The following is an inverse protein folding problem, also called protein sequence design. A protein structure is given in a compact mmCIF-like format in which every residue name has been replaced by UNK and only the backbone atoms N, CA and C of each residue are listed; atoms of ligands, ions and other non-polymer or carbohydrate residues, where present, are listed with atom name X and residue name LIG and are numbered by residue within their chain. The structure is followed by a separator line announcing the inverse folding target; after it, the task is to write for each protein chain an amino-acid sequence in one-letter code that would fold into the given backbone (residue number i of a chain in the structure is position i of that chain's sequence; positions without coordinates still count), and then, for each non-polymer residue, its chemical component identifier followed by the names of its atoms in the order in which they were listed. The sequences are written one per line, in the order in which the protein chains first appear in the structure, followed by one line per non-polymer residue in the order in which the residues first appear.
data_IF_657368232600
#
_entry.id   IF_657368232600
#
_cell.length_a   1.000
_cell.length_b   1.000
_cell.length_c   1.000
_cell.angle_alpha   90.00
_cell.angle_beta   90.00
_cell.angle_gamma   90.00
#
_symmetry.space_group_name_H-M   'P 1'
#
loop_
_entity.id
_entity.type
_entity.pdbx_description
1 polymer ?
#
# COMPACT_ATOMS: atom_id res chain seq x y z
N UNK A 1 30.22 6.67 -20.97
CA UNK A 1 29.84 7.36 -20.04
C UNK A 1 28.37 6.42 -20.10
N UNK A 2 28.20 5.81 -19.31
CA UNK A 2 26.72 5.74 -18.94
C UNK A 2 25.86 6.15 -18.27
N UNK A 3 24.54 6.91 -18.82
CA UNK A 3 23.64 7.43 -17.92
C UNK A 3 23.06 6.66 -17.44
N UNK A 4 22.76 6.69 -16.05
CA UNK A 4 21.65 6.03 -15.23
C UNK A 4 20.14 6.23 -15.41
N UNK A 5 19.33 5.01 -16.12
CA UNK A 5 17.95 5.33 -15.70
C UNK A 5 17.55 5.63 -13.93
N UNK A 6 17.03 6.31 -13.65
CA UNK A 6 15.96 6.93 -13.11
C UNK A 6 14.76 6.39 -13.00
N UNK A 7 14.47 5.23 -13.13
CA UNK A 7 13.21 4.93 -12.35
C UNK A 7 12.92 5.29 -11.27
N UNK A 8 12.32 6.10 -10.07
CA UNK A 8 11.95 6.08 -9.27
C UNK A 8 10.94 5.96 -8.41
N UNK A 9 10.40 4.77 -9.16
CA UNK A 9 8.74 4.54 -8.40
C UNK A 9 9.36 2.79 -7.68
N UNK A 10 8.83 2.21 -6.82
CA UNK A 10 7.96 2.61 -5.78
C UNK A 10 8.82 4.07 -4.95
N UNK A 11 8.42 4.56 -4.22
CA UNK A 11 8.12 5.24 -3.04
C UNK A 11 8.42 3.99 -1.65
N UNK A 12 7.57 2.76 -1.43
CA UNK A 12 7.42 2.34 -0.53
C UNK A 12 7.03 0.93 -0.85
N UNK A 13 7.73 -0.22 -0.52
CA UNK A 13 7.50 -1.71 -1.17
C UNK A 13 6.99 -2.49 0.16
N UNK A 14 5.66 -3.33 -0.21
CA UNK A 14 5.15 -4.19 0.76
C UNK A 14 5.43 -5.58 0.40
N UNK A 15 5.94 -6.08 1.46
CA UNK A 15 6.11 -7.87 1.25
C UNK A 15 6.05 -8.40 2.33
N UNK A 16 5.35 -9.39 2.78
CA UNK A 16 5.07 -10.43 3.56
C UNK A 16 6.16 -11.22 4.36
N UNK A 17 6.91 -11.42 3.55
CA UNK A 17 8.17 -12.08 4.17
C UNK A 17 9.40 -11.03 4.93
N UNK A 18 9.39 -9.82 4.64
CA UNK A 18 10.32 -8.62 5.34
C UNK A 18 11.45 -8.64 4.59
N UNK A 19 11.31 -8.62 3.13
CA UNK A 19 12.45 -8.17 2.56
C UNK A 19 12.51 -7.31 2.29
N UNK A 20 11.12 -6.47 2.36
CA UNK A 20 10.84 -4.41 1.81
C UNK A 20 10.42 -3.98 2.50
N UNK A 21 10.26 -2.54 2.62
CA UNK A 21 10.27 -1.69 3.74
C UNK A 21 9.22 -2.22 4.71
N UNK A 22 8.51 -2.53 4.37
CA UNK A 22 6.65 -2.73 5.48
C UNK A 22 6.46 -3.80 4.82
N UNK A 23 6.04 -4.38 6.27
CA UNK A 23 5.11 -5.76 6.09
C UNK A 23 3.61 -5.83 5.87
N UNK A 24 2.93 -4.65 6.48
CA UNK A 24 1.76 -4.83 6.40
C UNK A 24 1.13 -3.30 5.41
N UNK A 25 0.49 -2.82 4.75
CA UNK A 25 -0.28 -2.20 4.09
C UNK A 25 -0.56 -0.74 4.39
N UNK A 26 -1.08 -1.23 6.14
CA UNK A 26 -1.50 -0.28 7.11
C UNK A 26 -0.73 0.88 7.13
N UNK A 27 1.11 0.13 7.70
CA UNK A 27 1.85 0.63 8.01
C UNK A 27 2.53 1.52 6.73
N UNK A 28 2.34 1.12 5.57
CA UNK A 28 2.95 1.88 4.09
C UNK A 28 1.97 2.95 4.17
N UNK A 29 0.57 2.79 4.55
CA UNK A 29 -0.11 3.99 4.54
C UNK A 29 0.16 5.13 5.26
N UNK A 30 0.37 4.84 6.44
CA UNK A 30 0.64 5.37 7.71
C UNK A 30 2.08 6.34 7.19
N UNK A 31 2.58 6.45 6.29
CA UNK A 31 4.25 7.02 6.25
C UNK A 31 3.68 8.13 4.54
N UNK A 32 2.60 7.69 4.19
CA UNK A 32 2.20 8.82 3.15
C UNK A 32 1.82 10.37 3.19
N UNK A 33 2.51 11.22 3.11
CA UNK A 33 2.46 12.96 3.58
C UNK A 33 1.04 13.22 4.00
N UNK A 34 0.71 13.76 4.31
CA UNK A 34 -0.73 14.37 4.02
C UNK A 34 -1.12 15.76 3.52
N UNK A 35 -2.00 15.83 2.49
CA UNK A 35 -2.09 16.82 1.74
C UNK A 35 -0.89 16.92 0.60
N UNK A 36 -0.60 16.13 0.26
CA UNK A 36 0.83 15.96 -0.52
C UNK A 36 0.14 16.19 -1.91
N UNK A 37 0.72 17.23 -2.77
CA UNK A 37 0.63 17.36 -4.44
C UNK A 37 1.28 16.20 -5.29
N UNK A 38 2.34 15.88 -4.59
CA UNK A 38 3.24 14.92 -5.13
C UNK A 38 2.18 13.69 -5.24
N UNK A 39 2.84 12.66 -6.43
CA UNK A 39 1.62 11.10 -6.25
C UNK A 39 2.94 10.17 -5.07
N UNK A 40 2.24 9.19 -4.52
CA UNK A 40 3.02 8.58 -3.50
C UNK A 40 2.47 6.99 -3.64
N UNK A 41 3.79 6.52 -4.56
CA UNK A 41 3.58 4.77 -5.04
C UNK A 41 3.90 3.94 -3.81
N UNK A 42 3.14 3.11 -3.61
CA UNK A 42 3.13 2.03 -3.21
C UNK A 42 2.63 0.34 -3.96
N UNK A 43 4.16 -0.06 -3.96
CA UNK A 43 3.93 -1.41 -4.90
C UNK A 43 3.97 -2.54 -3.45
N UNK A 44 2.81 -3.40 -4.04
CA UNK A 44 2.40 -4.21 -2.92
C UNK A 44 3.55 -5.96 -3.58
N UNK A 45 3.64 -6.64 -3.03
CA UNK A 45 4.46 -7.86 -3.65
C UNK A 45 3.23 -8.82 -3.83
N UNK A 46 3.18 -9.66 -4.11
CA UNK A 46 2.70 -11.09 -4.31
C UNK A 46 2.46 -11.38 -2.48
N UNK A 47 1.43 -12.14 -2.41
CA UNK A 47 1.18 -12.19 -1.17
C UNK A 47 0.09 -12.15 -0.49
N UNK A 48 -0.39 -12.25 0.52
CA UNK A 48 -2.01 -12.78 0.88
C UNK A 48 -1.77 -11.70 1.74
N UNK A 49 -2.41 -10.44 1.99
CA UNK A 49 -2.67 -9.74 3.24
C UNK A 49 -3.85 -9.41 3.90
N UNK A 50 -4.38 -10.09 5.21
CA UNK A 50 -4.88 -10.09 5.95
C UNK A 50 -5.41 -8.99 7.32
N UNK A 51 -5.92 -7.59 6.38
CA UNK A 51 -5.61 -6.28 7.20
C UNK A 51 -7.05 -5.32 6.46
N UNK A 52 -7.54 -4.67 7.51
CA UNK A 52 -8.29 -3.91 6.90
C UNK A 52 -7.82 -2.46 6.51
N UNK A 53 -7.19 -2.09 5.28
CA UNK A 53 -6.58 -1.00 5.23
C UNK A 53 -7.86 0.54 5.09
N UNK A 54 -7.61 1.59 5.68
CA UNK A 54 -8.12 2.70 5.71
C UNK A 54 -6.99 4.02 5.23
N UNK A 55 -7.79 4.61 3.79
CA UNK A 55 -6.64 5.60 3.46
C UNK A 55 -7.86 6.91 3.92
N UNK A 56 -7.08 7.33 4.93
CA UNK A 56 -7.59 8.89 5.42
C UNK A 56 -8.07 9.73 4.24
N UNK A 57 -8.67 10.59 4.57
CA UNK A 57 -9.41 11.58 3.35
C UNK A 57 -7.77 12.84 3.20
N UNK A 58 -7.18 12.81 4.25
CA UNK A 58 -5.65 13.27 3.95
C UNK A 58 -4.82 12.96 3.14
N UNK A 59 -5.10 11.95 2.93
CA UNK A 59 -4.04 11.02 2.30
C UNK A 59 -4.42 11.02 0.62
N UNK A 60 -3.86 12.31 -0.13
CA UNK A 60 -4.00 12.66 -1.43
C UNK A 60 -3.18 11.41 -2.31
N UNK A 61 -3.40 11.87 -3.45
CA UNK A 61 -2.64 11.46 -4.91
C UNK A 61 -1.43 10.02 -3.97
N UNK A 62 -2.48 9.30 -3.85
CA UNK A 62 -2.07 7.82 -3.61
C UNK A 62 -2.29 6.48 -5.06
N UNK A 63 -1.06 5.70 -5.24
CA UNK A 63 -1.12 4.64 -6.03
C UNK A 63 -0.39 3.81 -5.55
N UNK A 64 -1.30 2.76 -5.33
CA UNK A 64 -1.12 0.81 -5.27
C UNK A 64 -1.12 -0.11 -6.04
N UNK A 65 -0.02 -0.55 -6.68
CA UNK A 65 0.19 -1.20 -7.53
C UNK A 65 0.65 -2.78 -7.15
N UNK A 66 0.11 -3.84 -7.73
CA UNK A 66 0.54 -4.93 -7.25
C UNK A 66 1.26 -5.94 -8.23
N UNK A 67 1.84 -7.22 -7.85
CA UNK A 67 2.59 -8.04 -8.76
C UNK A 67 1.69 -8.76 -9.90
N UNK A 68 0.59 -8.52 -9.60
CA UNK A 68 -0.88 -8.90 -11.00
C UNK A 68 -1.98 -9.82 -10.01
N UNK A 69 -2.78 -9.75 -10.98
CA UNK A 69 -4.26 -10.02 -10.17
C UNK A 69 -4.44 -11.61 -9.95
N UNK A 70 -5.08 -12.24 -8.48
CA UNK A 70 -4.58 -13.24 -8.27
C UNK A 70 -3.39 -13.52 -7.70
N UNK A 71 -2.22 -13.11 -7.66
CA UNK A 71 -0.88 -12.79 -6.92
C UNK A 71 -0.73 -11.83 -5.80
N UNK A 72 -1.45 -10.75 -5.84
CA UNK A 72 -1.23 -10.01 -4.67
C UNK A 72 -3.10 -9.50 -3.95
N UNK A 73 -3.26 -10.38 -2.44
CA UNK A 73 -4.37 -10.68 -2.34
C UNK A 73 -4.69 -9.92 -1.19
N UNK A 74 -5.68 -8.55 -0.96
CA UNK A 74 -5.98 -7.77 0.37
C UNK A 74 -7.09 -8.38 0.41
N UNK A 75 -7.20 -9.53 1.76
CA UNK A 75 -8.36 -10.15 2.16
C UNK A 75 -9.04 -9.22 3.31
N UNK A 76 -10.31 -8.84 3.41
CA UNK A 76 -10.95 -8.72 4.72
C UNK A 76 -11.97 -9.39 5.21
N UNK A 77 -12.18 -9.73 6.50
CA UNK A 77 -13.21 -10.44 6.79
C UNK A 77 -13.98 -10.11 7.63
N UNK A 78 -15.21 -9.06 7.31
CA UNK A 78 -16.41 -7.82 7.67
C UNK A 78 -17.15 -9.46 8.02
N UNK A 79 -17.52 -10.21 9.14
CA UNK A 79 -18.79 -10.66 9.68
C UNK A 79 -19.00 -10.01 10.86
N UNK A 80 -20.03 -8.75 10.87
CA UNK A 80 -19.95 -8.30 11.81
C UNK A 80 -21.79 -7.79 12.05
N UNK A 81 -22.80 -8.04 12.45
CA UNK A 81 -24.10 -7.51 12.43
C UNK A 81 -24.34 -6.09 12.51
N UNK A 82 -23.39 -5.23 12.90
CA UNK A 82 -23.17 -3.98 13.27
C UNK A 82 -22.56 -2.91 12.13
N UNK A 83 -22.25 -3.71 11.50
CA UNK A 83 -21.29 -2.73 10.03
C UNK A 83 -19.83 -2.18 10.38
N UNK A 84 -19.30 -2.13 9.10
CA UNK A 84 -17.69 -1.08 9.59
C UNK A 84 -17.76 0.62 9.88
N UNK A 85 -17.51 1.15 10.77
CA UNK A 85 -17.62 2.15 11.45
C UNK A 85 -16.22 2.66 11.16
N UNK A 86 -15.91 3.83 10.65
CA UNK A 86 -15.10 4.56 10.61
C UNK A 86 -15.06 5.98 11.40
N UNK A 87 -14.76 6.10 12.49
CA UNK A 87 -14.63 7.22 13.18
C UNK A 87 -13.67 8.22 13.08
#
# INVERSE_FOLDING_TARGET
MLVTVSVQWPNVTVVVDRTGDYRSIVEAVGVIPNNSDSMFFIYIKAGNYTENVYIGIEKRNVVMSGDGIGKTNIIFSCSNSTGFVID
#
